data_IF_063694127026
#
_entry.id   IF_063694127026
#
_cell.length_a   1.000
_cell.length_b   1.000
_cell.length_c   1.000
_cell.angle_alpha   90.00
_cell.angle_beta   90.00
_cell.angle_gamma   90.00
#
_symmetry.space_group_name_H-M   'P 1'
#
loop_
_entity.id
_entity.type
_entity.pdbx_description
1 polymer ?
#
# COMPACT_ATOMS: atom_id res chain seq x y z
N UNK A 1 1.66 -8.39 -0.10
CA UNK A 1 3.31 -7.96 -0.26
C UNK A 1 3.30 -8.07 -1.71
N UNK A 2 4.14 -7.13 -2.43
CA UNK A 2 4.38 -7.31 -3.66
C UNK A 2 6.11 -7.16 -3.90
N UNK A 3 6.66 -8.86 -4.38
CA UNK A 3 8.22 -8.65 -4.11
C UNK A 3 8.69 -7.74 -5.17
N UNK A 4 10.24 -7.09 -4.86
CA UNK A 4 10.77 -6.17 -5.83
C UNK A 4 11.11 -7.22 -7.17
N UNK A 5 11.73 -6.64 -7.81
CA UNK A 5 12.37 -7.12 -9.19
C UNK A 5 11.87 -7.77 -10.53
N UNK A 6 10.61 -7.20 -10.10
CA UNK A 6 9.62 -8.46 -10.93
C UNK A 6 9.64 -10.00 -11.02
N UNK A 7 9.23 -10.39 -9.14
CA UNK A 7 9.46 -11.77 -9.25
C UNK A 7 7.66 -12.13 -9.66
N UNK A 8 8.11 -13.37 -10.75
CA UNK A 8 7.13 -13.78 -11.29
C UNK A 8 6.09 -14.98 -10.63
N UNK A 9 4.30 -15.20 -10.49
CA UNK A 9 3.79 -16.28 -10.51
C UNK A 9 4.29 -17.14 -11.52
N UNK A 10 3.20 -18.45 -11.27
CA UNK A 10 3.14 -19.88 -12.41
C UNK A 10 2.66 -19.06 -13.46
N UNK A 11 1.98 -18.10 -14.10
CA UNK A 11 1.29 -18.06 -14.96
C UNK A 11 2.50 -17.02 -15.60
N UNK A 12 3.30 -15.83 -15.54
CA UNK A 12 4.04 -14.71 -15.79
C UNK A 12 4.23 -13.47 -15.51
N UNK A 13 2.93 -13.75 -14.46
CA UNK A 13 1.96 -12.29 -13.62
C UNK A 13 3.44 -11.87 -12.61
N UNK A 14 3.53 -10.48 -12.17
CA UNK A 14 3.89 -9.53 -11.16
C UNK A 14 3.11 -10.85 -9.79
N UNK A 15 4.11 -11.20 -8.95
CA UNK A 15 3.72 -12.10 -7.90
C UNK A 15 2.79 -11.02 -6.87
N UNK A 16 1.64 -11.62 -6.63
CA UNK A 16 1.42 -10.73 -5.29
C UNK A 16 0.60 -11.51 -4.46
N UNK A 17 1.43 -11.67 -3.20
CA UNK A 17 1.43 -12.43 -2.04
C UNK A 17 0.59 -12.03 -0.92
N UNK A 18 -1.11 -12.69 -0.51
CA UNK A 18 -1.65 -12.64 0.43
C UNK A 18 -1.83 -13.25 1.49
N UNK A 19 -1.03 -13.13 3.08
CA UNK A 19 -1.23 -14.00 3.91
C UNK A 19 -1.87 -13.66 4.95
N UNK A 20 -2.23 -14.56 5.95
CA UNK A 20 -3.80 -14.02 6.52
C UNK A 20 -2.47 -14.32 8.23
N UNK A 21 -2.89 -13.13 8.92
CA UNK A 21 -2.26 -13.27 10.79
C UNK A 21 -2.67 -13.86 11.28
N UNK A 22 -2.26 -14.74 12.69
CA UNK A 22 -3.59 -14.77 13.77
C UNK A 22 -2.35 -14.55 14.73
N UNK A 23 -2.75 -14.43 15.99
CA UNK A 23 -1.92 -14.71 17.22
C UNK A 23 -0.70 -15.21 17.43
N UNK A 24 0.72 -14.81 17.53
CA UNK A 24 1.74 -15.47 17.81
C UNK A 24 2.46 -15.46 15.89
N UNK A 25 1.56 -15.54 15.02
CA UNK A 25 2.22 -15.44 13.56
C UNK A 25 2.94 -14.48 13.49
N UNK A 26 4.38 -14.57 12.32
CA UNK A 26 5.00 -13.83 11.63
C UNK A 26 5.14 -13.63 10.20
N UNK A 27 5.16 -12.74 9.87
CA UNK A 27 5.90 -12.66 7.98
C UNK A 27 6.92 -11.34 8.21
N UNK A 28 7.75 -12.11 6.88
CA UNK A 28 8.79 -11.34 6.52
C UNK A 28 8.21 -10.60 5.48
N UNK A 29 8.69 -9.14 5.44
CA UNK A 29 8.60 -8.20 4.19
C UNK A 29 10.49 -8.03 4.09
N UNK A 30 10.96 -8.76 2.84
CA UNK A 30 12.07 -8.44 1.97
C UNK A 30 12.10 -6.83 2.13
N UNK A 31 13.36 -6.45 2.20
CA UNK A 31 13.59 -4.98 1.62
C UNK A 31 13.14 -4.60 0.00
N UNK A 32 12.03 -3.23 -0.50
CA UNK A 32 12.42 -3.69 -1.65
C UNK A 32 10.96 -3.95 -1.91
N UNK A 33 10.11 -4.91 -1.03
CA UNK A 33 9.27 -5.14 -1.32
C UNK A 33 8.10 -4.06 -0.45
N UNK A 34 6.84 -4.32 -1.46
CA UNK A 34 5.51 -2.96 -0.45
C UNK A 34 4.40 -3.91 -0.24
N UNK A 35 3.60 -3.91 0.55
CA UNK A 35 2.68 -4.28 1.45
C UNK A 35 1.13 -3.36 1.51
N UNK A 36 0.31 -4.01 1.69
CA UNK A 36 -1.00 -3.50 2.58
C UNK A 36 -1.09 -4.68 3.77
N UNK A 37 -1.43 -4.26 4.75
CA UNK A 37 -1.89 -4.40 5.94
C UNK A 37 -3.41 -3.79 6.72
N UNK A 38 -4.48 -5.03 6.89
CA UNK A 38 -5.77 -4.72 6.69
C UNK A 38 -5.93 -5.59 8.23
N UNK A 39 -6.77 -4.74 9.15
CA UNK A 39 -7.54 -5.58 10.04
C UNK A 39 -8.84 -6.19 9.46
N UNK A 40 -9.52 -7.48 9.19
CA UNK A 40 -10.41 -7.20 8.47
C UNK A 40 -11.57 -7.50 9.79
N UNK A 41 -11.23 -7.43 10.55
CA UNK A 41 -12.39 -7.87 11.78
C UNK A 41 -12.52 -6.51 12.80
N UNK A 42 -13.77 -6.67 13.76
CA UNK A 42 -14.22 -5.07 13.76
C UNK A 42 -13.49 -4.92 15.51
N UNK A 43 -12.87 -6.08 16.14
CA UNK A 43 -11.99 -6.03 17.63
C UNK A 43 -11.13 -5.64 17.51
N UNK A 44 -10.18 -4.78 18.35
CA UNK A 44 -8.52 -4.50 17.66
C UNK A 44 -7.45 -5.48 17.77
N UNK A 45 -6.57 -5.02 16.73
CA UNK A 45 -5.86 -6.51 16.56
C UNK A 45 -4.40 -5.49 16.37
N UNK A 46 -3.20 -6.04 17.56
CA UNK A 46 -2.25 -5.40 17.63
C UNK A 46 -0.96 -5.97 16.95
N UNK A 47 -0.15 -5.46 16.36
CA UNK A 47 0.90 -6.14 15.70
C UNK A 47 2.42 -5.13 15.88
N UNK A 48 3.89 -6.34 16.13
CA UNK A 48 4.39 -5.59 16.55
C UNK A 48 5.05 -5.84 14.81
N UNK A 49 6.23 -4.55 14.50
CA UNK A 49 7.36 -4.76 13.49
C UNK A 49 8.63 -4.69 13.82
N UNK A 50 9.43 -5.43 13.68
CA UNK A 50 11.07 -5.06 13.79
C UNK A 50 11.51 -4.56 12.47
N UNK A 51 12.40 -3.68 12.21
CA UNK A 51 13.09 -3.33 11.38
C UNK A 51 14.93 -3.79 11.63
N UNK A 52 15.81 -4.09 10.36
CA UNK A 52 16.81 -4.88 10.64
C UNK A 52 17.91 -3.28 10.18
N UNK A 53 16.79 -2.09 9.77
CA UNK A 53 17.65 -1.31 10.44
C UNK A 53 17.70 0.12 10.27
N UNK A 54 18.16 1.34 11.05
CA UNK A 54 18.01 2.49 11.86
C UNK A 54 17.02 3.50 10.80
N UNK A 55 17.65 3.35 9.18
CA UNK A 55 17.27 4.14 8.30
C UNK A 55 15.92 4.19 7.69
N UNK A 56 15.01 5.15 7.35
CA UNK A 56 13.90 5.34 7.07
C UNK A 56 13.01 3.74 6.59
N UNK A 57 12.58 3.44 7.32
CA UNK A 57 12.00 2.37 7.08
C UNK A 57 10.29 1.62 6.65
N UNK A 58 10.11 2.70 6.34
CA UNK A 58 8.23 3.34 5.58
C UNK A 58 8.57 4.01 4.55
N UNK A 59 8.39 3.81 3.24
CA UNK A 59 8.05 4.66 2.04
C UNK A 59 6.03 4.32 1.96
N UNK A 60 5.92 5.22 1.56
CA UNK A 60 4.24 5.37 1.25
C UNK A 60 4.21 5.08 -0.22
N UNK A 61 4.47 4.10 -1.19
CA UNK A 61 4.53 4.26 -2.63
C UNK A 61 3.93 5.01 -3.58
N UNK A 62 2.32 5.22 -3.05
CA UNK A 62 1.43 5.82 -4.16
C UNK A 62 1.79 7.37 -3.90
N UNK A 63 2.40 7.93 -3.08
CA UNK A 63 2.70 9.30 -2.64
C UNK A 63 4.23 9.49 -2.98
N UNK A 64 5.53 8.76 -2.89
CA UNK A 64 6.76 8.47 -3.55
C UNK A 64 6.07 8.92 -5.12
N UNK A 65 5.56 7.88 -5.87
CA UNK A 65 5.30 7.83 -7.33
C UNK A 65 4.48 8.76 -7.55
N UNK A 66 3.65 9.52 -7.21
CA UNK A 66 3.03 10.62 -7.73
C UNK A 66 3.83 12.33 -7.33
N UNK A 67 4.92 12.26 -6.24
CA UNK A 67 5.82 13.26 -6.20
C UNK A 67 6.54 13.47 -7.47
N UNK A 68 7.03 12.73 -8.54
CA UNK A 68 7.88 12.68 -9.62
C UNK A 68 6.93 13.65 -10.53
N UNK A 69 7.63 14.27 -11.38
CA UNK A 69 7.15 15.43 -12.32
C UNK A 69 5.94 14.46 -13.39
N UNK A 70 4.87 15.15 -13.52
CA UNK A 70 4.01 14.50 -14.53
C UNK A 70 4.10 14.00 -15.86
N UNK A 71 5.30 14.65 -16.38
CA UNK A 71 5.72 14.15 -17.81
C UNK A 71 7.02 12.78 -17.13
N UNK A 72 7.42 12.21 -15.77
CA UNK A 72 8.09 10.61 -15.96
C UNK A 72 6.78 10.39 -15.28
N UNK A 73 5.49 10.54 -14.82
CA UNK A 73 4.41 9.94 -14.34
C UNK A 73 3.84 9.42 -16.17
N UNK A 74 3.49 10.10 -16.66
CA UNK A 74 2.66 10.08 -18.17
C UNK A 74 3.74 9.41 -18.90
N UNK A 75 5.16 9.63 -18.71
CA UNK A 75 5.92 8.14 -19.35
C UNK A 75 5.61 7.18 -18.91
N UNK A 76 5.57 6.87 -17.36
CA UNK A 76 5.74 5.72 -16.42
C UNK A 76 4.46 4.55 -17.77
N UNK A 77 3.37 5.58 -17.70
CA UNK A 77 1.99 5.06 -18.51
C UNK A 77 1.83 5.16 -19.71
N UNK A 78 2.81 5.47 -20.37
CA UNK A 78 3.29 5.17 -21.76
C UNK A 78 2.55 6.52 -22.58
N UNK A 79 2.45 7.81 -21.95
CA UNK A 79 1.94 8.93 -22.49
C UNK A 79 0.25 8.49 -22.82
N UNK A 80 -0.42 7.99 -21.96
CA UNK A 80 -1.97 7.52 -21.67
C UNK A 80 -2.69 8.03 -20.94
N UNK A 81 -1.97 9.18 -20.26
CA UNK A 81 -2.69 9.86 -18.72
C UNK A 81 -2.66 11.17 -18.95
N UNK A 82 -3.88 11.61 -19.00
CA UNK A 82 -3.81 13.39 -19.05
C UNK A 82 -3.55 13.57 -18.28
N UNK A 83 -2.52 14.97 -17.90
CA UNK A 83 -1.92 15.63 -16.75
C UNK A 83 -2.95 16.07 -15.68
N UNK A 84 -4.24 16.38 -16.26
CA UNK A 84 -5.72 16.83 -15.11
C UNK A 84 -6.00 15.57 -14.54
N UNK A 85 -5.84 13.79 -14.99
CA UNK A 85 -5.73 12.77 -14.19
C UNK A 85 -4.67 12.57 -13.38
N UNK A 86 -3.67 13.04 -13.44
CA UNK A 86 -2.34 12.78 -13.04
C UNK A 86 -2.26 13.38 -11.52
N UNK A 87 -3.04 14.53 -11.72
CA UNK A 87 -3.35 16.05 -10.52
C UNK A 87 -4.53 15.22 -9.74
N UNK A 88 -5.15 14.64 -10.07
CA UNK A 88 -6.75 14.12 -9.37
C UNK A 88 -6.37 12.83 -8.60
N UNK A 89 -5.37 12.10 -9.31
CA UNK A 89 -5.28 11.02 -8.46
C UNK A 89 -4.24 11.62 -7.53
N UNK A 90 -2.85 12.56 -7.64
CA UNK A 90 -2.18 13.02 -6.67
C UNK A 90 -2.84 13.38 -5.29
N UNK A 91 -3.57 14.51 -5.54
CA UNK A 91 -5.29 14.88 -4.34
C UNK A 91 -5.92 14.01 -3.64
N UNK A 92 -5.93 12.38 -4.16
CA UNK A 92 -6.71 11.66 -3.94
C UNK A 92 -5.83 10.43 -2.79
N UNK A 93 -4.21 10.87 -2.81
CA UNK A 93 -3.68 9.86 -2.15
C UNK A 93 -3.54 10.78 -0.56
N UNK A 94 -4.06 9.93 0.44
CA UNK A 94 -4.12 9.74 1.76
C UNK A 94 -2.86 10.80 2.71
N UNK A 95 -2.85 11.72 3.20
CA UNK A 95 -1.79 12.38 3.69
C UNK A 95 -1.25 11.38 5.01
N UNK A 96 -1.98 10.50 5.16
CA UNK A 96 -1.98 9.39 6.25
C UNK A 96 -1.48 8.13 6.28
N UNK A 97 -0.58 7.44 6.86
CA UNK A 97 -0.60 5.55 6.37
C UNK A 97 -1.84 5.14 6.47
N UNK A 98 -2.64 5.44 7.73
CA UNK A 98 -3.60 4.74 8.02
C UNK A 98 -4.46 5.52 7.11
N UNK A 99 -4.74 4.07 6.45
CA UNK A 99 -6.18 4.09 5.12
C UNK A 99 -6.99 3.51 5.52
N UNK A 100 -8.70 4.09 5.63
CA UNK A 100 -9.87 3.84 6.04
C UNK A 100 -10.17 2.90 5.17
N UNK A 101 -10.47 1.36 4.98
CA UNK A 101 -11.54 0.62 3.90
C UNK A 101 -12.95 0.84 4.63
N UNK A 102 -13.28 1.28 3.44
CA UNK A 102 -14.97 1.45 3.34
C UNK A 102 -15.66 0.77 3.98
N UNK A 103 -15.35 -0.13 3.45
CA UNK A 103 -15.71 -2.07 3.70
C UNK A 103 -16.23 -2.53 4.85
N UNK A 104 -14.89 -2.30 5.63
CA UNK A 104 -14.57 -2.69 6.62
C UNK A 104 -15.24 -1.89 7.90
N UNK A 105 -15.39 -0.46 7.64
CA UNK A 105 -16.32 0.25 8.87
C UNK A 105 -17.68 0.28 8.01
N UNK A 106 -17.91 -0.29 6.55
CA UNK A 106 -19.72 -0.47 6.69
C UNK A 106 -19.91 -1.79 7.94
N UNK A 107 -18.67 -3.09 7.24
CA UNK A 107 -19.38 -4.23 8.33
C UNK A 107 -19.18 -4.35 9.78
N UNK A 108 -18.25 -3.14 9.87
CA UNK A 108 -18.65 -2.92 11.76
C UNK A 108 -19.26 -1.58 12.34
N UNK A 109 -20.22 -0.88 11.81
CA UNK A 109 -21.09 -0.15 12.14
C UNK A 109 -20.39 0.91 12.14
N UNK A 110 -18.85 0.98 11.70
CA UNK A 110 -17.78 2.27 12.22
C UNK A 110 -18.07 3.35 11.30
N UNK A 111 -18.27 4.86 11.60
CA UNK A 111 -18.17 5.39 11.04
C UNK A 111 -16.84 6.38 10.59
N UNK A 112 -16.58 7.16 9.40
CA UNK A 112 -15.26 7.12 9.49
C UNK A 112 -15.42 8.85 10.00
N UNK A 113 -14.17 8.46 11.21
CA UNK A 113 -14.01 9.18 11.87
C UNK A 113 -13.13 10.73 11.45
N UNK A 114 -13.43 11.76 10.82
CA UNK A 114 -12.64 13.00 9.98
C UNK A 114 -11.42 13.21 10.95
N UNK A 115 -10.10 13.42 10.29
CA UNK A 115 -8.85 13.64 10.91
C UNK A 115 -8.99 15.21 10.80
#
# INVERSE_FOLDING_TARGET
MVPEAGVLDSEGKQRVIRVELGPGMVTIYPAGSFHTQVNPDCEPANFAAAFNSDEFAVGLVAAETFSLSDDVIAATFGQSIAGEDIETVRNAIPTTMAIKVEECLKKCGKQKRQA
#
